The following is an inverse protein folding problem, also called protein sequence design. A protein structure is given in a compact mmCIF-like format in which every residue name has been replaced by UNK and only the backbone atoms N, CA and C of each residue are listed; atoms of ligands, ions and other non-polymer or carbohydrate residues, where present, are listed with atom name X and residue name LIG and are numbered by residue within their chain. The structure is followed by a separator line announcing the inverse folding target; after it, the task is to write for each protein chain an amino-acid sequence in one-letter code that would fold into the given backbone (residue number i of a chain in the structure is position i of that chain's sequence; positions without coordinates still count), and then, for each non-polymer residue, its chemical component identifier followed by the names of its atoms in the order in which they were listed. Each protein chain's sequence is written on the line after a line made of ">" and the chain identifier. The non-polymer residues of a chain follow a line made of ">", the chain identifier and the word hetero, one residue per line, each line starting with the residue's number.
data_IF_990853676843
#
_entry.id   IF_990853676843
#
_cell.length_a   1.000
_cell.length_b   1.000
_cell.length_c   1.000
_cell.angle_alpha   90.00
_cell.angle_beta   90.00
_cell.angle_gamma   90.00
#
_symmetry.space_group_name_H-M   'P 1'
#
loop_
_entity.id
_entity.type
_entity.pdbx_description
1 polymer ?
#
# COMPACT_ATOMS: atom_id res chain seq x y z
N UNK A 1 4.57 21.16 -4.04
CA UNK A 1 4.63 20.21 -2.83
C UNK A 1 3.45 19.75 -4.32
N UNK A 2 4.04 18.13 -4.65
CA UNK A 2 2.99 17.58 -5.38
C UNK A 2 1.97 16.83 -4.55
N UNK A 3 0.52 16.80 -5.00
CA UNK A 3 -0.69 16.67 -4.30
C UNK A 3 -0.24 14.60 -4.35
N UNK A 4 0.58 13.89 -3.35
CA UNK A 4 -0.33 12.16 -3.48
C UNK A 4 -1.76 12.00 -3.81
N UNK A 5 -2.06 12.09 -4.65
CA UNK A 5 -3.33 11.83 -4.88
C UNK A 5 -4.52 10.97 -4.45
N UNK A 6 -5.24 11.56 -3.98
CA UNK A 6 -5.97 10.88 -3.02
C UNK A 6 -6.52 9.98 -3.50
N UNK A 7 -5.64 8.70 -3.86
CA UNK A 7 -6.30 7.20 -3.79
C UNK A 7 -7.25 6.43 -3.08
N UNK A 8 -8.21 6.06 -3.41
CA UNK A 8 -9.05 5.61 -2.67
C UNK A 8 -8.92 3.66 -2.79
N UNK A 9 -8.17 3.24 -1.51
CA UNK A 9 -7.75 1.94 -1.68
C UNK A 9 -8.78 1.49 -0.68
N UNK A 10 -8.92 0.04 -1.40
CA UNK A 10 -9.51 -0.50 0.14
C UNK A 10 -9.03 -1.19 0.95
N UNK A 11 -9.86 -1.09 2.31
CA UNK A 11 -9.53 -1.44 3.81
C UNK A 11 -10.02 -2.57 3.92
N UNK A 12 -9.57 -3.51 4.91
CA UNK A 12 -10.09 -4.21 5.85
C UNK A 12 -10.31 -4.56 7.39
N UNK A 13 -11.02 -4.09 7.73
CA UNK A 13 -11.31 -4.42 9.24
C UNK A 13 -10.83 -5.58 9.86
N UNK A 14 -9.80 -5.41 11.07
CA UNK A 14 -9.12 -6.66 11.73
C UNK A 14 -9.89 -7.65 12.08
N UNK A 15 -10.89 -6.65 12.69
CA UNK A 15 -12.42 -7.45 14.14
C UNK A 15 -13.14 -7.95 13.14
N UNK A 16 -14.20 -7.29 12.44
CA UNK A 16 -15.33 -7.64 11.54
C UNK A 16 -14.88 -7.66 10.51
N UNK A 17 -13.52 -8.40 9.74
CA UNK A 17 -13.71 -8.41 8.22
C UNK A 17 -14.24 -7.49 7.32
N UNK A 18 -14.88 -6.71 7.69
CA UNK A 18 -15.25 -5.40 6.84
C UNK A 18 -14.54 -4.78 5.88
N UNK A 19 -14.94 -4.36 4.81
CA UNK A 19 -14.37 -3.66 3.78
C UNK A 19 -14.93 -2.26 3.06
N UNK A 20 -13.86 -1.29 3.66
CA UNK A 20 -14.40 -0.34 3.27
C UNK A 20 -13.34 0.49 2.22
N UNK A 21 -13.72 1.38 1.71
CA UNK A 21 -12.88 2.18 0.78
C UNK A 21 -12.65 3.40 0.86
N UNK A 22 -11.21 3.66 1.36
CA UNK A 22 -11.13 5.58 1.75
C UNK A 22 -9.89 5.76 1.24
N UNK A 23 -9.59 6.87 1.43
CA UNK A 23 -8.50 7.61 1.04
C UNK A 23 -6.85 7.05 1.85
N UNK A 24 -5.65 6.70 1.28
CA UNK A 24 -4.58 5.71 1.70
C UNK A 24 -4.33 7.07 2.21
N UNK A 25 -3.53 6.71 3.44
CA UNK A 25 -3.14 7.63 4.01
C UNK A 25 -1.48 6.70 5.06
N UNK A 26 -0.52 6.52 4.49
CA UNK A 26 0.91 6.18 4.87
C UNK A 26 0.65 6.16 6.73
N UNK A 27 0.04 7.31 7.29
CA UNK A 27 0.80 7.49 8.85
C UNK A 27 -0.59 7.19 9.74
N UNK A 28 -1.86 6.92 9.11
CA UNK A 28 -2.58 6.92 10.03
C UNK A 28 -3.71 5.51 9.33
N UNK A 29 -3.71 4.24 10.16
CA UNK A 29 -4.80 3.65 9.38
C UNK A 29 -6.01 3.69 9.86
N UNK A 30 -6.84 3.51 8.86
CA UNK A 30 -8.46 4.37 8.76
C UNK A 30 -9.25 3.17 9.99
N UNK A 31 -9.96 3.68 10.97
CA UNK A 31 -10.82 3.17 11.39
C UNK A 31 -12.13 2.45 11.04
N UNK A 32 -12.81 1.74 11.36
CA UNK A 32 -13.98 0.59 11.32
C UNK A 32 -15.19 1.53 11.76
N UNK A 33 -15.99 1.31 10.93
CA UNK A 33 -17.14 2.67 11.20
C UNK A 33 -18.21 1.68 12.56
N UNK A 34 -18.05 0.08 12.37
CA UNK A 34 -18.99 -0.56 12.79
C UNK A 34 -18.02 -1.16 14.57
N UNK A 35 -16.90 -0.93 14.51
CA UNK A 35 -16.25 -1.79 15.99
C UNK A 35 -15.03 -0.92 16.08
N UNK A 36 -14.77 0.21 15.52
CA UNK A 36 -13.64 1.28 15.79
C UNK A 36 -12.55 0.51 16.08
N UNK A 37 -12.28 -0.23 15.01
CA UNK A 37 -11.49 -1.17 15.25
C UNK A 37 -10.51 -1.12 14.09
N UNK A 38 -9.26 -1.13 13.85
CA UNK A 38 -7.70 -0.59 12.94
C UNK A 38 -8.25 -1.25 11.56
N UNK A 39 -8.30 -0.94 10.61
CA UNK A 39 -8.29 -1.67 9.35
C UNK A 39 -6.91 -1.37 8.44
N UNK A 40 -6.63 -2.53 8.16
CA UNK A 40 -5.38 -2.54 7.40
C UNK A 40 -6.27 -2.65 5.34
N UNK A 41 -4.81 -1.25 5.05
CA UNK A 41 -4.92 -1.71 3.23
C UNK A 41 -4.70 -3.02 3.12
N UNK A 42 -5.58 -3.23 1.98
CA UNK A 42 -5.24 -4.45 1.26
C UNK A 42 -4.71 -3.86 -0.21
N UNK A 43 -4.52 -2.79 -0.65
CA UNK A 43 -3.85 -2.55 -1.96
C UNK A 43 -2.21 -2.03 -1.08
N UNK A 44 -1.07 -2.38 -2.01
CA UNK A 44 0.32 -1.91 -1.92
C UNK A 44 0.48 -1.30 -2.94
N UNK A 45 1.01 -0.14 -2.85
CA UNK A 45 1.77 1.11 -3.91
C UNK A 45 3.05 0.07 -4.25
N UNK A 46 3.26 0.14 -5.30
CA UNK A 46 4.38 -0.60 -5.99
C UNK A 46 5.08 0.31 -7.14
N UNK A 47 6.77 0.45 -7.12
CA UNK A 47 6.64 1.12 -8.31
C UNK A 47 7.54 0.38 -9.20
N UNK A 48 7.64 0.36 -10.24
CA UNK A 48 7.77 -0.37 -11.50
C UNK A 48 9.37 -0.09 -11.68
N UNK A 49 10.35 -1.40 -11.48
CA UNK A 49 11.84 -1.16 -11.38
C UNK A 49 12.40 -0.41 -12.81
N UNK A 50 11.69 -0.54 -13.80
CA UNK A 50 12.05 -0.07 -15.09
C UNK A 50 11.42 1.21 -15.74
N UNK A 51 10.53 1.78 -15.61
CA UNK A 51 10.19 2.67 -16.25
C UNK A 51 9.55 3.67 -14.65
N UNK A 52 9.86 3.24 -13.92
CA UNK A 52 9.38 4.13 -12.41
C UNK A 52 8.10 4.06 -11.92
N UNK A 53 7.00 4.03 -12.79
CA UNK A 53 6.16 4.20 -12.95
C UNK A 53 5.09 3.42 -11.38
N UNK A 54 4.47 4.16 -11.15
CA UNK A 54 3.57 3.85 -9.15
C UNK A 54 2.25 3.35 -9.78
N UNK A 55 1.81 1.80 -9.19
CA UNK A 55 0.56 1.65 -9.08
C UNK A 55 0.15 0.96 -8.30
N UNK A 56 -1.35 0.95 -7.95
CA UNK A 56 -1.45 0.23 -6.30
C UNK A 56 -2.36 -1.11 -6.97
N UNK A 57 -1.91 -1.76 -5.75
CA UNK A 57 -1.68 -3.27 -6.22
C UNK A 57 -2.31 -4.09 -5.53
N UNK A 58 -3.51 -4.79 -5.42
CA UNK A 58 -3.98 -5.67 -4.38
C UNK A 58 -3.30 -6.42 -3.81
N UNK A 59 -2.41 -6.76 -2.28
CA UNK A 59 -1.50 -7.21 -1.50
C UNK A 59 -1.89 -8.83 -2.01
N UNK A 60 -0.32 -9.74 -2.12
CA UNK A 60 -0.48 -11.05 -2.72
C UNK A 60 -0.93 -11.14 -4.20
N UNK A 61 -1.32 -10.81 -4.38
CA UNK A 61 -1.73 -11.13 -5.83
C UNK A 61 0.01 -11.24 -7.23
N UNK A 62 -0.31 -12.37 -7.56
CA UNK A 62 0.64 -12.49 -8.41
C UNK A 62 0.89 -11.77 -9.70
N UNK A 63 2.07 -12.11 -10.70
CA UNK A 63 1.97 -12.05 -11.78
C UNK A 63 1.86 -10.89 -12.60
N UNK A 64 1.57 -9.92 -12.19
CA UNK A 64 1.24 -8.34 -12.37
C UNK A 64 2.83 -7.71 -13.98
N UNK A 65 2.27 -7.16 -14.35
CA UNK A 65 3.04 -6.15 -15.36
C UNK A 65 2.74 -4.58 -15.43
N UNK A 66 3.61 -3.69 -15.62
CA UNK A 66 3.32 -2.18 -15.38
C UNK A 66 2.63 -1.72 -16.74
N UNK A 67 1.37 -0.95 -16.63
CA UNK A 67 0.51 -0.47 -17.78
C UNK A 67 1.73 0.08 -18.36
N UNK A 68 2.14 0.81 -18.18
CA UNK A 68 3.21 1.89 -19.08
C UNK A 68 4.13 1.11 -19.91
N UNK A 69 4.81 0.38 -19.24
CA UNK A 69 6.07 -0.91 -20.18
C UNK A 69 6.11 -2.02 -20.41
N UNK A 70 5.33 -2.58 -19.70
CA UNK A 70 4.98 -4.25 -19.60
C UNK A 70 5.51 -5.52 -18.60
N UNK A 71 6.36 -4.11 -18.22
CA UNK A 71 7.58 -5.01 -16.85
C UNK A 71 7.16 -5.60 -16.28
N UNK A 72 7.22 -6.87 -15.34
CA UNK A 72 6.75 -7.51 -14.31
C UNK A 72 7.75 -7.05 -13.13
N UNK A 73 8.54 -6.82 -12.74
CA UNK A 73 9.32 -6.70 -12.01
C UNK A 73 8.77 -5.38 -11.09
N UNK A 74 8.23 -5.28 -9.77
CA UNK A 74 7.71 -4.15 -8.86
C UNK A 74 8.48 -4.16 -7.75
N UNK A 75 8.57 -2.95 -6.83
CA UNK A 75 9.17 -2.66 -5.52
C UNK A 75 8.21 -1.99 -5.09
N UNK A 76 7.89 -2.41 -3.62
CA UNK A 76 7.39 -1.70 -2.65
C UNK A 76 8.31 -0.45 -2.24
N UNK A 77 7.81 0.75 -2.09
CA UNK A 77 8.17 2.27 -1.89
C UNK A 77 8.56 1.70 -0.23
N UNK A 78 10.17 1.88 0.23
CA UNK A 78 10.21 1.81 1.22
C UNK A 78 9.31 2.92 2.21
N UNK A 79 8.77 2.63 3.14
CA UNK A 79 8.01 3.48 4.04
C UNK A 79 9.11 4.73 4.40
N UNK A 80 9.16 5.77 4.06
CA UNK A 80 9.94 7.12 4.67
C UNK A 80 10.41 7.15 6.11
N UNK A 81 9.04 6.86 6.60
CA UNK A 81 8.70 6.92 8.58
C UNK A 81 8.97 5.62 9.21
N UNK A 82 9.99 4.58 8.99
CA UNK A 82 10.12 3.35 9.46
C UNK A 82 11.40 3.65 10.00
N UNK A 83 11.57 3.75 10.99
CA UNK A 83 13.44 3.86 11.53
C UNK A 83 14.05 2.28 10.86
N UNK A 84 15.40 2.66 9.99
CA UNK A 84 15.73 1.53 9.70
C UNK A 84 15.98 0.73 10.56
N UNK A 85 15.29 -0.94 10.62
CA UNK A 85 15.95 -1.84 11.29
C UNK A 85 17.38 -2.04 11.43
N UNK A 86 18.27 -1.41 12.03
CA UNK A 86 19.87 -1.85 11.92
C UNK A 86 20.12 -3.01 12.57
N UNK A 87 20.01 -4.03 11.32
CA UNK A 87 20.51 -5.71 11.96
C UNK A 87 22.00 -5.41 12.38
N UNK A 88 22.05 -5.80 13.54
CA UNK A 88 23.27 -6.05 14.27
C UNK A 88 23.57 -7.27 13.58
N UNK A 89 24.91 -6.86 12.73
CA UNK A 89 26.14 -7.73 12.58
C UNK A 89 26.28 -8.93 14.20
N UNK A 90 26.01 -9.80 14.08
CA UNK A 90 26.74 -10.77 15.52
C UNK A 90 28.11 -11.13 14.85
#
# INVERSE_FOLDING_TARGET
>A
MASEAENIVNHKCRKCNRTDRRAWNPSEPPQCNHCDSKMDPLEIRYKCLRCGHLTWIEAGSTGKSCHKCGYRVFAKPRSQGRPHKTLRAI
#
